data_IF_976003384631
#
_entry.id   IF_976003384631
#
_cell.length_a   1.000
_cell.length_b   1.000
_cell.length_c   1.000
_cell.angle_alpha   90.00
_cell.angle_beta   90.00
_cell.angle_gamma   90.00
#
_symmetry.space_group_name_H-M   'P 1'
#
loop_
_entity.id
_entity.type
_entity.pdbx_description
1 polymer ?
#
# COMPACT_ATOMS: atom_id res chain seq x y z
N UNK A 1 0.62 6.13 17.43
CA UNK A 1 -0.46 4.41 17.09
C UNK A 1 -1.12 4.26 18.10
N UNK A 2 -2.14 4.07 18.16
CA UNK A 2 -2.99 3.18 19.49
C UNK A 2 -3.29 1.57 19.57
N UNK A 3 -2.96 1.01 17.95
CA UNK A 3 -3.29 0.04 17.82
C UNK A 3 -2.31 -1.13 18.93
N UNK A 4 -0.96 -0.69 19.10
CA UNK A 4 -0.75 -1.66 20.60
C UNK A 4 -1.21 -1.91 21.69
N UNK A 5 -1.96 -0.75 21.89
CA UNK A 5 -3.08 -0.34 23.22
C UNK A 5 -3.94 -0.92 23.80
N UNK A 6 -4.53 -0.56 22.08
CA UNK A 6 -6.34 -1.15 22.45
C UNK A 6 -6.40 -2.22 21.38
N UNK A 7 -5.64 -2.76 20.83
CA UNK A 7 -5.89 -4.48 19.82
C UNK A 7 -5.54 -5.20 20.75
N UNK A 8 -6.22 -6.13 20.39
CA UNK A 8 -6.59 -7.66 21.35
C UNK A 8 -6.08 -8.53 20.32
N UNK A 9 -5.08 -9.82 20.19
CA UNK A 9 -4.85 -10.23 19.40
C UNK A 9 -4.43 -11.95 19.73
N UNK A 10 -4.79 -12.78 19.43
CA UNK A 10 -4.65 -14.51 19.69
C UNK A 10 -5.79 -14.60 20.65
N UNK A 11 -5.70 -16.28 21.16
CA UNK A 11 -7.03 -16.70 21.92
C UNK A 11 -6.27 -16.28 23.22
N UNK A 12 -5.40 -15.85 23.67
CA UNK A 12 -4.29 -15.28 24.67
C UNK A 12 -4.71 -14.14 24.99
N UNK A 13 -5.71 -13.59 24.11
CA UNK A 13 -6.08 -12.31 24.06
C UNK A 13 -5.24 -10.94 24.52
N UNK A 14 -4.05 -10.76 23.99
CA UNK A 14 -2.95 -10.34 24.26
C UNK A 14 -3.14 -9.07 23.77
N UNK A 15 -2.07 -7.95 23.92
CA UNK A 15 -1.95 -6.99 23.03
C UNK A 15 -1.05 -7.37 21.55
N UNK A 16 -1.34 -6.33 20.46
CA UNK A 16 -0.52 -6.83 19.27
C UNK A 16 0.70 -6.17 19.67
N UNK A 17 1.51 -6.95 19.18
CA UNK A 17 3.39 -6.02 18.84
C UNK A 17 3.47 -5.87 17.59
N UNK A 18 4.78 -4.98 17.45
CA UNK A 18 4.96 -5.23 16.18
C UNK A 18 5.51 -6.48 15.48
N UNK A 19 6.10 -7.34 15.74
CA UNK A 19 6.31 -8.62 15.47
C UNK A 19 5.16 -9.26 15.11
N UNK A 20 3.91 -9.04 15.49
CA UNK A 20 2.80 -9.67 14.91
C UNK A 20 2.30 -9.30 13.33
N UNK A 21 2.71 -7.57 13.52
CA UNK A 21 2.48 -7.01 12.03
C UNK A 21 3.73 -7.35 10.85
N UNK A 22 5.01 -7.50 11.63
CA UNK A 22 6.02 -7.91 10.49
C UNK A 22 5.51 -9.14 10.18
N UNK A 23 4.89 -10.65 10.93
CA UNK A 23 4.67 -11.72 10.48
C UNK A 23 3.86 -11.92 9.42
N UNK A 24 2.25 -11.15 9.66
CA UNK A 24 1.38 -10.55 8.39
C UNK A 24 1.75 -9.82 7.28
N UNK A 25 2.96 -8.85 7.48
CA UNK A 25 3.40 -8.32 6.31
C UNK A 25 3.96 -9.44 5.37
N UNK A 26 4.87 -9.73 5.71
CA UNK A 26 5.60 -11.03 5.06
C UNK A 26 5.02 -12.37 4.60
N UNK A 27 4.09 -12.58 5.70
CA UNK A 27 2.76 -13.55 4.93
C UNK A 27 1.99 -13.12 3.78
N UNK A 28 2.32 -11.21 3.24
CA UNK A 28 0.86 -10.75 2.46
C UNK A 28 2.26 -10.89 1.36
N UNK A 29 3.33 -10.49 1.58
CA UNK A 29 4.21 -10.15 0.64
C UNK A 29 4.45 -11.51 -0.42
N UNK A 30 4.89 -12.68 0.80
CA UNK A 30 5.09 -14.05 0.36
C UNK A 30 3.70 -14.85 -0.75
N UNK A 31 3.09 -14.36 -0.26
CA UNK A 31 1.36 -14.85 -0.73
C UNK A 31 1.49 -13.43 -2.13
N UNK A 32 1.45 -12.21 -2.26
CA UNK A 32 1.66 -11.82 -3.24
C UNK A 32 2.61 -12.06 -4.71
N UNK A 33 3.72 -12.15 -3.91
CA UNK A 33 4.68 -12.68 -5.37
C UNK A 33 4.32 -13.94 -5.65
N UNK A 34 3.81 -14.82 -4.97
CA UNK A 34 3.15 -16.10 -5.53
C UNK A 34 2.10 -15.97 -6.85
N UNK A 35 1.17 -14.91 -5.82
CA UNK A 35 -0.05 -14.90 -7.23
C UNK A 35 0.81 -14.20 -8.08
N UNK A 36 1.07 -13.32 -8.58
CA UNK A 36 2.21 -12.30 -9.29
C UNK A 36 3.07 -13.24 -9.97
N UNK A 37 3.15 -14.34 -9.71
CA UNK A 37 3.88 -15.50 -10.89
C UNK A 37 3.28 -16.31 -11.28
N UNK A 38 1.58 -16.24 -11.40
CA UNK A 38 1.24 -17.24 -11.98
C UNK A 38 0.65 -16.97 -13.41
N UNK A 39 0.42 -17.61 -14.11
CA UNK A 39 0.71 -16.56 -15.76
C UNK A 39 -1.11 -16.46 -15.69
N UNK A 40 -0.96 -15.61 -15.97
CA UNK A 40 -2.61 -14.79 -16.53
C UNK A 40 -2.59 -14.15 -18.06
N UNK A 41 -3.52 -14.44 -18.74
CA UNK A 41 -3.90 -14.10 -20.34
C UNK A 41 -4.66 -12.87 -19.96
N UNK A 42 -4.03 -12.08 -19.32
CA UNK A 42 -5.00 -10.86 -19.16
C UNK A 42 -3.98 -9.72 -18.29
N UNK A 43 -5.08 -8.19 -17.86
CA UNK A 43 -4.25 -7.18 -17.13
C UNK A 43 -4.35 -7.79 -16.03
N UNK A 44 -2.91 -7.59 -15.36
CA UNK A 44 -3.11 -7.58 -13.58
C UNK A 44 -3.38 -6.64 -12.71
N UNK A 45 -3.82 -6.55 -11.98
CA UNK A 45 -4.16 -5.33 -11.12
C UNK A 45 -4.07 -5.56 -9.82
N UNK A 46 -3.28 -4.93 -9.10
CA UNK A 46 -3.24 -5.00 -7.87
C UNK A 46 -3.65 -3.73 -6.67
N UNK A 47 -4.23 -3.80 -5.41
CA UNK A 47 -4.84 -3.03 -4.80
C UNK A 47 -4.39 -3.33 -3.47
N UNK A 48 -4.02 -2.36 -2.46
CA UNK A 48 -3.09 -2.21 -1.80
C UNK A 48 -4.26 -0.95 -0.48
N UNK A 49 -3.44 -0.82 0.53
CA UNK A 49 -3.72 0.61 1.63
C UNK A 49 -2.21 0.85 0.93
N UNK A 50 -1.55 0.46 1.40
CA UNK A 50 -0.14 1.26 2.12
C UNK A 50 0.53 1.24 0.50
N UNK A 51 1.28 2.05 0.20
CA UNK A 51 1.98 2.75 -0.93
C UNK A 51 3.10 1.22 -0.94
N UNK A 52 3.16 1.29 -2.72
CA UNK A 52 4.34 -0.13 -2.70
C UNK A 52 5.49 -0.02 -3.46
N UNK A 53 5.94 1.47 -3.03
CA UNK A 53 7.39 2.23 -3.22
C UNK A 53 6.89 3.19 -2.37
N UNK A 54 8.20 3.88 -2.26
CA UNK A 54 8.60 4.72 -1.53
C UNK A 54 7.86 6.67 -2.19
N UNK A 55 8.08 6.69 -3.52
CA UNK A 55 7.52 7.36 -4.65
C UNK A 55 5.89 7.64 -3.69
N UNK A 56 6.11 9.25 -3.91
CA UNK A 56 4.67 10.02 -3.80
C UNK A 56 4.26 9.31 -1.67
N UNK A 57 5.11 9.24 -1.36
CA UNK A 57 4.89 9.30 0.41
C UNK A 57 5.08 10.35 1.03
N UNK A 58 4.57 11.41 1.49
CA UNK A 58 4.79 12.69 2.00
C UNK A 58 5.87 12.70 2.43
N UNK A 59 6.31 13.89 1.71
CA UNK A 59 8.10 14.42 1.90
C UNK A 59 8.97 14.38 3.07
N UNK A 60 7.65 15.14 4.01
CA UNK A 60 7.99 15.62 5.85
C UNK A 60 7.69 14.36 6.58
N UNK A 61 7.76 13.26 6.02
CA UNK A 61 7.75 12.19 6.86
C UNK A 61 8.82 11.47 7.77
N UNK A 62 9.32 11.96 9.14
CA UNK A 62 10.27 11.42 10.03
C UNK A 62 10.75 9.73 9.49
N UNK A 63 11.70 9.53 9.17
CA UNK A 63 12.26 8.22 8.42
C UNK A 63 11.94 7.13 9.45
N UNK A 64 11.66 7.00 10.60
CA UNK A 64 11.24 5.67 11.65
C UNK A 64 9.65 5.64 11.67
N UNK A 65 8.89 6.48 11.02
CA UNK A 65 7.58 6.40 10.37
C UNK A 65 7.08 6.23 9.09
N UNK A 66 7.91 5.98 8.20
CA UNK A 66 8.08 5.49 6.55
C UNK A 66 7.57 4.21 6.34
N UNK A 67 8.18 3.26 7.19
CA UNK A 67 7.66 2.19 7.37
C UNK A 67 5.58 2.02 7.43
N UNK A 68 5.60 2.96 8.50
CA UNK A 68 3.61 2.69 8.38
C UNK A 68 3.03 3.07 7.03
N UNK A 69 3.59 3.85 6.43
CA UNK A 69 2.81 4.18 4.57
C UNK A 69 3.41 3.75 3.70
N UNK A 70 3.94 3.16 3.55
CA UNK A 70 4.69 2.40 2.82
C UNK A 70 5.20 0.85 3.28
N UNK A 71 4.77 -0.32 2.19
CA UNK A 71 5.98 -1.42 2.08
C UNK A 71 6.81 -1.55 1.23
N UNK A 72 7.44 -1.02 0.67
CA UNK A 72 8.07 -0.49 -0.18
C UNK A 72 9.10 -2.26 -0.92
N UNK A 73 8.01 -2.68 -1.79
CA UNK A 73 7.96 -3.44 -2.45
C UNK A 73 7.92 -3.39 -4.52
N UNK A 74 9.04 -2.28 -4.22
CA UNK A 74 8.88 -1.72 -5.94
C UNK A 74 8.84 -3.07 -7.15
N UNK A 75 9.87 -4.26 -6.48
CA UNK A 75 10.25 -5.32 -7.65
C UNK A 75 8.99 -6.26 -7.79
N UNK A 76 8.15 -5.88 -6.61
CA UNK A 76 6.78 -6.22 -7.59
C UNK A 76 5.53 -5.80 -8.31
N UNK A 77 5.91 -4.46 -8.42
CA UNK A 77 5.60 -3.47 -9.49
C UNK A 77 5.43 -4.16 -10.96
N UNK A 78 6.92 -4.68 -11.38
CA UNK A 78 6.61 -5.16 -12.51
C UNK A 78 5.51 -6.31 -13.06
N UNK A 79 5.59 -6.92 -12.40
CA UNK A 79 4.75 -8.18 -12.52
C UNK A 79 2.94 -7.49 -12.67
N UNK A 80 2.85 -6.54 -12.54
CA UNK A 80 0.94 -6.01 -12.73
C UNK A 80 1.21 -5.32 -13.44
N UNK A 81 0.09 -4.52 -13.87
CA UNK A 81 -0.22 -3.54 -15.13
C UNK A 81 -0.44 -1.99 -14.65
N UNK A 82 -1.33 -2.29 -13.26
CA UNK A 82 -1.68 -1.18 -12.77
C UNK A 82 -1.62 -1.70 -11.20
N UNK A 83 -1.35 -0.65 -10.36
CA UNK A 83 -1.53 -0.98 -8.95
C UNK A 83 -1.73 0.07 -8.60
N UNK A 84 -2.95 -0.01 -7.70
CA UNK A 84 -3.59 1.41 -6.66
C UNK A 84 -3.95 1.20 -5.66
N UNK A 85 -3.50 1.79 -4.63
CA UNK A 85 -3.38 2.39 -3.21
C UNK A 85 -4.04 3.84 -2.96
N UNK A 86 -3.41 3.52 -1.75
CA UNK A 86 -4.09 4.78 -0.76
C UNK A 86 -3.05 5.25 0.35
N UNK A 87 -3.73 5.61 1.45
CA UNK A 87 -2.45 5.89 3.33
C UNK A 87 -2.11 6.87 2.86
N UNK A 88 -1.22 7.57 1.71
CA UNK A 88 -0.92 8.90 1.70
C UNK A 88 -1.18 10.32 1.71
N UNK A 89 -2.80 10.00 1.18
CA UNK A 89 -3.46 11.23 0.94
C UNK A 89 -3.00 12.19 0.10
N UNK A 90 -2.42 11.23 -0.56
CA UNK A 90 -1.81 12.12 -2.05
C UNK A 90 -2.09 11.61 -3.16
N UNK A 91 -2.77 12.20 -4.04
CA UNK A 91 -3.29 12.06 -5.68
C UNK A 91 -1.72 11.74 -6.47
N UNK A 92 -1.60 10.42 -6.70
CA UNK A 92 -0.49 10.02 -7.62
C UNK A 92 -0.89 9.11 -8.92
N UNK A 93 -0.16 9.73 -10.24
CA UNK A 93 -0.46 8.83 -11.36
C UNK A 93 0.87 8.29 -11.73
N UNK A 94 1.52 7.69 -12.12
CA UNK A 94 3.21 7.60 -12.14
C UNK A 94 3.00 6.32 -12.98
N UNK A 95 4.54 6.37 -13.51
CA UNK A 95 4.80 4.72 -14.13
C UNK A 95 6.18 4.33 -13.22
N UNK A 96 6.44 2.95 -12.76
CA UNK A 96 7.12 2.25 -12.17
C UNK A 96 7.76 1.18 -12.57
N UNK A 97 9.18 0.49 -12.72
CA UNK A 97 9.09 -0.13 -13.22
C UNK A 97 8.12 -0.97 -14.25
N UNK A 98 7.51 -0.58 -15.19
CA UNK A 98 6.78 -0.67 -16.32
C UNK A 98 5.34 -1.10 -15.62
N UNK A 99 5.04 -0.83 -14.43
CA UNK A 99 3.63 -0.72 -14.27
C UNK A 99 2.98 0.67 -13.64
N UNK A 100 1.77 1.13 -14.00
CA UNK A 100 1.06 2.18 -13.73
C UNK A 100 1.00 2.04 -12.15
N UNK A 101 0.65 3.39 -11.71
CA UNK A 101 0.67 3.33 -10.17
C UNK A 101 -0.09 4.45 -9.40
N UNK A 102 -1.18 4.08 -9.11
CA UNK A 102 -2.12 5.23 -8.59
C UNK A 102 -2.80 5.29 -7.29
N UNK A 103 -2.56 6.60 -6.33
CA UNK A 103 -3.34 6.69 -5.80
C UNK A 103 -4.45 8.08 -5.87
N UNK A 104 -5.99 8.03 -5.19
CA UNK A 104 -6.67 9.01 -5.71
C UNK A 104 -6.87 9.30 -4.13
N UNK A 105 -6.53 9.05 -3.30
CA UNK A 105 -7.04 8.99 -1.52
C UNK A 105 -7.23 10.70 -1.39
N UNK A 106 -8.85 10.54 -0.91
CA UNK A 106 -9.35 12.09 -0.31
C UNK A 106 -9.07 12.68 1.00
N UNK A 107 -8.01 12.33 1.56
CA UNK A 107 -7.34 12.61 3.31
C UNK A 107 -8.69 13.00 4.19
N UNK A 108 -8.25 13.50 4.97
CA UNK A 108 -9.22 14.18 5.83
C UNK A 108 -10.22 15.86 5.54
N UNK A 109 -11.39 15.97 6.56
CA UNK A 109 -11.90 16.85 5.95
C UNK A 109 -11.08 18.77 5.27
N UNK A 110 -10.92 19.30 4.40
CA UNK A 110 -10.58 19.87 4.08
C UNK A 110 -8.16 19.86 3.65
N UNK A 111 -8.34 18.75 3.75
CA UNK A 111 -6.78 18.35 3.43
C UNK A 111 -7.01 18.34 2.47
N UNK A 112 -6.19 19.34 1.73
CA UNK A 112 -5.92 19.32 -0.10
C UNK A 112 -4.50 18.14 -0.58
N UNK A 113 -5.41 17.03 -0.98
CA UNK A 113 -4.38 15.52 -1.19
C UNK A 113 -4.27 15.71 -3.37
N UNK A 114 -5.30 16.40 -3.75
CA UNK A 114 -5.41 16.53 -5.32
C UNK A 114 -6.25 15.23 -5.42
N UNK A 115 -6.88 14.78 -4.70
CA UNK A 115 -8.27 14.09 -5.04
C UNK A 115 -8.64 14.41 -6.01
N UNK A 116 -9.31 13.51 -6.91
CA UNK A 116 -10.59 13.78 -7.95
C UNK A 116 -11.61 12.93 -7.67
N UNK A 117 -13.04 13.57 -7.47
CA UNK A 117 -14.02 12.59 -7.42
C UNK A 117 -14.95 11.67 -8.59
N UNK A 118 -14.55 12.08 -10.00
CA UNK A 118 -14.64 11.58 -11.24
C UNK A 118 -13.62 11.01 -11.64
N UNK A 119 -12.48 10.70 -10.80
CA UNK A 119 -11.44 9.67 -11.34
C UNK A 119 -11.68 8.67 -11.87
N UNK A 120 -11.21 8.46 -13.06
CA UNK A 120 -11.62 6.85 -13.72
C UNK A 120 -10.22 6.34 -14.51
N UNK A 121 -10.37 5.13 -14.42
CA UNK A 121 -9.10 4.40 -14.66
C UNK A 121 -9.55 3.10 -15.97
N UNK A 122 -8.82 3.03 -16.80
CA UNK A 122 -9.21 2.55 -18.08
C UNK A 122 -8.05 1.76 -18.19
N UNK A 123 -7.73 0.58 -18.56
CA UNK A 123 -7.08 -0.77 -18.56
C UNK A 123 -6.68 -1.08 -20.17
#
# INVERSE_FOLDING_TARGET
MNDFTVIRTDESYRRLRPDDLIAKSKAAYAWLTQELGKPFDGKTVVVTHHAPALDHVADDLPAHLIAAYANDWPELLGKADLWVYGHTHIAADFLRCGCRVVSNARGYPNQQTGFDPDFLIEL
#
